data_IF_422832030677
#
_entry.id   IF_422832030677
#
_cell.length_a   1.000
_cell.length_b   1.000
_cell.length_c   1.000
_cell.angle_alpha   90.00
_cell.angle_beta   90.00
_cell.angle_gamma   90.00
#
_symmetry.space_group_name_H-M   'P 1'
#
loop_
_entity.id
_entity.type
_entity.pdbx_description
1 polymer ?
#
# COMPACT_ATOMS: atom_id res chain seq x y z
N UNK A 1 2.84 -13.27 2.11
CA UNK A 1 2.48 -11.45 2.31
C UNK A 1 1.59 -11.84 3.54
N UNK A 2 0.75 -11.54 4.64
CA UNK A 2 0.56 -11.65 5.54
C UNK A 2 -1.29 -11.41 5.39
N UNK A 3 -1.81 -12.08 6.39
CA UNK A 3 -3.15 -12.31 6.19
C UNK A 3 -4.21 -10.92 5.97
N UNK A 4 -3.48 -9.82 7.15
CA UNK A 4 -3.68 -8.27 7.28
C UNK A 4 -3.35 -7.52 6.48
N UNK A 5 -2.58 -7.96 5.10
CA UNK A 5 -1.82 -7.36 4.29
C UNK A 5 -2.48 -7.35 2.94
N UNK A 6 -3.00 -8.82 2.79
CA UNK A 6 -3.68 -9.12 1.47
C UNK A 6 -5.17 -8.63 1.74
N UNK A 7 -5.69 -8.69 2.76
CA UNK A 7 -6.93 -8.07 3.43
C UNK A 7 -7.20 -6.55 3.01
N UNK A 8 -6.26 -5.75 3.28
CA UNK A 8 -5.61 -4.44 3.80
C UNK A 8 -5.72 -3.74 2.38
N UNK A 9 -4.96 -4.57 1.03
CA UNK A 9 -4.86 -4.37 -0.35
C UNK A 9 -6.73 -4.65 -0.43
N UNK A 10 -7.17 -5.27 -0.36
CA UNK A 10 -8.29 -5.59 -1.05
C UNK A 10 -9.45 -4.39 -0.88
N UNK A 11 -9.76 -3.83 0.93
CA UNK A 11 -9.85 -2.82 1.26
C UNK A 11 -9.77 -1.72 0.74
N UNK A 12 -8.63 -1.59 0.11
CA UNK A 12 -8.05 -0.19 -0.41
C UNK A 12 -8.90 -0.18 -2.26
N UNK A 13 -8.41 -1.48 -2.77
CA UNK A 13 -8.98 -1.44 -4.03
C UNK A 13 -10.77 -1.03 -4.01
N UNK A 14 -10.91 -1.75 -3.11
CA UNK A 14 -12.55 -1.60 -2.72
C UNK A 14 -13.16 -0.08 -2.46
N UNK A 15 -12.26 0.42 -1.52
CA UNK A 15 -12.76 1.68 -1.79
C UNK A 15 -12.02 2.78 -3.01
N UNK A 16 -11.36 2.54 -3.52
CA UNK A 16 -10.94 3.56 -4.63
C UNK A 16 -12.35 3.39 -5.93
N UNK A 17 -12.90 1.64 -5.98
CA UNK A 17 -13.89 1.28 -6.60
C UNK A 17 -15.18 2.23 -6.21
N UNK A 18 -15.58 2.51 -4.92
CA UNK A 18 -16.77 3.14 -4.53
C UNK A 18 -16.58 4.84 -4.73
N UNK A 19 -15.12 5.30 -4.86
CA UNK A 19 -15.18 6.37 -5.05
C UNK A 19 -15.46 7.35 -4.43
N UNK A 20 -16.07 7.65 -3.14
CA UNK A 20 -16.23 8.48 -2.09
C UNK A 20 -15.17 9.47 -1.79
N UNK A 21 -14.15 8.75 -1.24
CA UNK A 21 -12.62 8.94 -0.82
C UNK A 21 -11.73 9.34 -1.95
N UNK A 22 -11.55 9.19 -3.15
CA UNK A 22 -10.60 9.43 -4.28
C UNK A 22 -10.89 10.69 -4.44
N UNK A 23 -9.92 11.53 -4.57
CA UNK A 23 -9.03 12.79 -5.53
C UNK A 23 -8.47 12.54 -6.79
N UNK A 24 -8.19 13.45 -7.46
CA UNK A 24 -7.56 13.22 -8.62
C UNK A 24 -6.61 12.17 -8.99
N UNK A 25 -5.29 12.17 -7.96
CA UNK A 25 -4.30 11.02 -8.02
C UNK A 25 -4.19 10.51 -6.38
N UNK A 26 -5.14 10.77 -5.48
CA UNK A 26 -5.29 10.11 -3.87
C UNK A 26 -6.05 9.84 -3.11
N UNK A 27 -6.05 9.33 -1.98
CA UNK A 27 -7.60 9.63 -1.08
C UNK A 27 -7.81 10.90 -0.82
N UNK A 28 -8.87 11.45 -0.10
CA UNK A 28 -9.00 12.25 0.69
C UNK A 28 -8.86 11.86 2.45
N UNK A 29 -8.94 13.30 3.11
CA UNK A 29 -9.02 12.86 4.62
C UNK A 29 -9.95 12.24 5.45
N UNK A 30 -9.40 11.36 6.06
CA UNK A 30 -10.17 10.59 6.92
C UNK A 30 -10.53 8.70 6.53
N UNK A 31 -9.66 8.70 4.86
CA UNK A 31 -9.85 7.40 4.45
C UNK A 31 -8.91 6.20 5.39
N UNK A 32 -8.29 6.60 6.06
CA UNK A 32 -7.57 5.52 7.06
C UNK A 32 -8.36 4.62 7.87
N UNK A 33 -9.33 5.78 8.28
CA UNK A 33 -10.89 5.54 9.68
C UNK A 33 -11.64 4.49 8.82
N UNK A 34 -11.90 4.93 7.45
CA UNK A 34 -13.04 3.99 6.70
C UNK A 34 -12.07 2.78 6.67
N UNK A 35 -10.94 2.61 6.08
CA UNK A 35 -10.18 1.39 5.74
C UNK A 35 -9.86 1.04 7.39
N UNK A 36 -10.13 1.41 8.02
CA UNK A 36 -9.81 0.71 9.66
C UNK A 36 -11.31 0.03 9.74
N UNK A 37 -12.50 0.65 9.34
CA UNK A 37 -14.12 0.55 9.61
C UNK A 37 -14.52 -0.87 8.70
N UNK A 38 -13.36 -0.94 7.61
CA UNK A 38 -13.78 -1.75 6.73
C UNK A 38 -13.11 -3.60 6.83
N UNK A 39 -11.51 -2.85 7.42
CA UNK A 39 -11.10 -3.95 7.72
C UNK A 39 -11.56 -4.50 9.11
N UNK A 40 -11.70 -3.88 10.35
CA UNK A 40 -12.60 -4.57 11.37
C UNK A 40 -14.18 -5.29 10.62
N UNK A 41 -14.59 -5.07 9.49
CA UNK A 41 -15.47 -5.97 8.75
C UNK A 41 -15.26 -7.50 8.33
N UNK A 42 -13.82 -7.23 7.84
CA UNK A 42 -13.31 -8.85 7.49
C UNK A 42 -12.29 -9.43 8.33
N UNK A 43 -11.95 -8.74 9.24
CA UNK A 43 -10.98 -8.97 10.15
C UNK A 43 -10.85 -8.33 11.74
N UNK A 44 -12.36 -8.99 12.22
CA UNK A 44 -13.06 -8.20 13.42
C UNK A 44 -11.82 -8.24 14.93
N UNK A 45 -10.97 -9.48 14.34
CA UNK A 45 -9.88 -9.52 15.58
C UNK A 45 -8.62 -8.99 15.57
N UNK A 46 -8.36 -8.51 14.22
CA UNK A 46 -7.04 -7.49 13.64
C UNK A 46 -7.27 -6.51 15.03
N UNK A 47 -6.20 -6.27 15.25
CA UNK A 47 -6.06 -5.19 16.40
C UNK A 47 -5.46 -3.75 15.34
N UNK A 48 -5.71 -3.38 14.32
CA UNK A 48 -5.19 -2.72 13.23
C UNK A 48 -5.92 -1.22 13.21
N UNK A 49 -5.41 -0.56 13.68
CA UNK A 49 -5.56 0.82 14.17
C UNK A 49 -5.33 1.66 13.08
N UNK A 50 -5.96 2.92 12.19
CA UNK A 50 -6.04 3.72 11.14
C UNK A 50 -4.47 4.53 11.56
N UNK A 51 -4.01 4.57 13.02
CA UNK A 51 -2.66 5.38 12.94
C UNK A 51 -2.46 4.44 14.64
N UNK A 52 -1.19 4.21 14.70
CA UNK A 52 0.14 4.03 13.59
C UNK A 52 0.17 2.67 12.40
N UNK A 53 -0.90 1.95 12.79
CA UNK A 53 -0.36 0.38 12.30
C UNK A 53 -0.83 0.30 10.76
N UNK A 54 -2.28 0.79 10.76
CA UNK A 54 -2.44 0.97 8.92
C UNK A 54 -1.56 1.79 8.22
N UNK A 55 -1.31 3.29 8.79
CA UNK A 55 -0.93 4.13 8.06
C UNK A 55 0.98 3.73 7.89
N UNK A 56 1.48 2.92 8.82
CA UNK A 56 2.80 2.17 8.16
C UNK A 56 2.66 1.06 7.68
N UNK A 57 1.81 -0.03 7.35
CA UNK A 57 1.83 -1.05 6.83
C UNK A 57 1.18 -0.54 5.50
N UNK A 58 0.54 0.24 4.92
CA UNK A 58 0.29 0.99 3.81
C UNK A 58 1.28 1.82 3.30
N UNK A 59 2.16 2.35 4.05
CA UNK A 59 4.10 3.10 3.43
C UNK A 59 4.30 1.96 3.33
N UNK A 60 4.84 1.26 3.71
CA UNK A 60 5.43 -0.81 3.64
C UNK A 60 4.82 -0.71 2.05
N UNK A 61 4.56 -1.35 1.71
CA UNK A 61 3.84 -2.10 0.48
C UNK A 61 3.57 -1.03 -0.73
N UNK A 62 3.63 0.57 -0.36
CA UNK A 62 3.92 1.32 -1.51
C UNK A 62 5.33 1.28 -2.01
N UNK A 63 5.93 1.54 -0.67
CA UNK A 63 7.46 1.26 -0.96
C UNK A 63 7.97 -0.26 -1.84
N UNK A 64 7.53 -0.82 -1.71
CA UNK A 64 7.99 -2.89 -2.02
C UNK A 64 7.07 -2.93 -3.49
N UNK A 65 5.74 -1.88 -3.59
CA UNK A 65 5.15 -1.71 -4.70
C UNK A 65 6.42 -1.01 -5.52
N UNK A 66 6.57 0.38 -5.58
CA UNK A 66 7.67 1.06 -6.24
C UNK A 66 8.74 0.58 -6.48
N UNK A 67 10.07 -0.24 -5.40
CA UNK A 67 10.83 -1.45 -5.96
C UNK A 67 10.44 -2.32 -6.95
N UNK A 68 9.21 -3.35 -7.03
CA UNK A 68 9.02 -3.97 -7.67
C UNK A 68 9.00 -3.27 -9.60
N UNK A 69 8.23 -2.21 -9.57
CA UNK A 69 8.14 -1.74 -10.43
C UNK A 69 9.17 -1.00 -11.04
N UNK A 70 9.83 -0.28 -10.71
CA UNK A 70 11.40 -0.10 -10.66
C UNK A 70 12.08 -1.37 -11.22
N UNK A 71 12.23 -2.61 -10.52
CA UNK A 71 12.76 -3.78 -11.07
C UNK A 71 11.93 -4.06 -12.28
N UNK A 72 10.95 -3.91 -12.95
CA UNK A 72 9.98 -3.86 -14.00
C UNK A 72 10.59 -3.16 -15.21
N UNK A 73 9.96 -2.15 -14.69
CA UNK A 73 10.80 -1.27 -16.17
C UNK A 73 12.37 -1.14 -16.07
N UNK A 74 12.95 -1.36 -17.15
CA UNK A 74 14.25 -1.86 -17.45
C UNK A 74 15.39 -0.46 -17.03
N UNK A 75 14.55 0.34 -16.33
CA UNK A 75 15.92 1.73 -15.31
C UNK A 75 16.80 0.89 -14.52
N UNK A 76 16.40 -0.09 -13.83
CA UNK A 76 16.92 -0.92 -12.53
C UNK A 76 18.05 -1.92 -13.17
N UNK A 77 18.28 -2.36 -14.03
CA UNK A 77 19.77 -3.40 -14.96
C UNK A 77 20.54 -2.70 -15.12
N UNK A 78 20.38 -1.39 -15.52
CA UNK A 78 21.33 -0.25 -16.28
C UNK A 78 21.63 0.18 -14.57
N UNK A 79 21.09 0.40 -14.11
CA UNK A 79 21.48 1.09 -12.51
C UNK A 79 22.22 0.14 -11.52
N UNK A 80 21.72 -1.08 -11.74
CA UNK A 80 22.79 -2.41 -10.64
C UNK A 80 23.87 -2.55 -11.45
N UNK A 81 23.99 -2.78 -12.77
CA UNK A 81 25.33 -2.63 -13.45
C UNK A 81 26.34 -1.41 -13.43
N UNK A 82 25.61 -0.36 -13.60
CA UNK A 82 26.53 1.39 -13.02
C UNK A 82 26.68 0.81 -11.50
N UNK A 83 26.03 0.53 -10.46
CA UNK A 83 26.65 0.19 -8.74
C UNK A 83 27.67 -0.80 -9.44
N UNK A 84 27.27 -1.73 -10.22
CA UNK A 84 28.60 -3.03 -9.83
C UNK A 84 29.79 -2.95 -10.22
N UNK A 85 29.72 -2.05 -11.22
CA UNK A 85 30.84 -1.28 -12.09
C UNK A 85 32.25 -0.35 -12.02
N UNK A 86 31.56 0.34 -10.16
CA UNK A 86 31.74 1.37 -9.95
C UNK A 86 32.55 1.12 -8.60
N UNK A 87 33.53 0.14 -8.74
CA UNK A 87 34.59 0.66 -7.30
C UNK A 87 35.83 -0.23 -8.49
#
# INVERSE_FOLDING_TARGET
VPKEDVALVSCIVELYNIGTYNTDTRFKTGYLNELERMLEKVLPHATLKAKPNLESRIRTLKRDWTIIYDMLNEKTIAALVRMSIGR
#
